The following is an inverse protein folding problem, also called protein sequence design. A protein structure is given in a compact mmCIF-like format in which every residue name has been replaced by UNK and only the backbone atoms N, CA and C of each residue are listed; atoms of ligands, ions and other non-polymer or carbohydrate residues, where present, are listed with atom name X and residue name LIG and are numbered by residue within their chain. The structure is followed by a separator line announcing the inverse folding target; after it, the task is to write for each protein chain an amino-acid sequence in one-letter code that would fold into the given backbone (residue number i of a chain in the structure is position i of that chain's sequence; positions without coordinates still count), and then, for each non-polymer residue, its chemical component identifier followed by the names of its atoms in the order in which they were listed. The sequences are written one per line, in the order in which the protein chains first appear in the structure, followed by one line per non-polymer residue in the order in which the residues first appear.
data_IF_686629688078
#
_entry.id   IF_686629688078
#
_cell.length_a   1.000
_cell.length_b   1.000
_cell.length_c   1.000
_cell.angle_alpha   90.00
_cell.angle_beta   90.00
_cell.angle_gamma   90.00
#
_symmetry.space_group_name_H-M   'P 1'
#
loop_
_entity.id
_entity.type
_entity.pdbx_description
1 polymer ?
#
# COMPACT_ATOMS: atom_id res chain seq x y z
N UNK A 1 -8.87 -8.56 -14.02
CA UNK A 1 -8.42 -7.02 -14.51
C UNK A 1 -8.50 -6.27 -14.34
N UNK A 2 -9.64 -5.49 -13.23
CA UNK A 2 -9.52 -3.53 -13.23
C UNK A 2 -8.73 -3.61 -11.92
N UNK A 3 -8.12 -4.82 -11.15
CA UNK A 3 -7.13 -4.50 -9.79
C UNK A 3 -6.20 -4.33 -10.23
N UNK A 4 -5.39 -4.93 -11.51
CA UNK A 4 -4.22 -5.44 -11.86
C UNK A 4 -4.31 -3.96 -12.26
N UNK A 5 -5.07 -3.23 -12.61
CA UNK A 5 -4.42 -2.20 -13.73
C UNK A 5 -4.49 -0.64 -12.70
N UNK A 6 -5.14 -0.65 -11.49
CA UNK A 6 -5.40 -0.04 -10.16
C UNK A 6 -3.71 0.04 -9.86
N UNK A 7 -3.72 -1.63 -9.50
CA UNK A 7 -2.37 -1.32 -8.75
C UNK A 7 -0.84 -1.14 -9.77
N UNK A 8 -1.08 -1.47 -11.32
CA UNK A 8 0.14 -0.71 -12.08
C UNK A 8 -0.08 0.99 -12.24
N UNK A 9 -1.40 1.24 -12.14
CA UNK A 9 -1.38 2.60 -12.33
C UNK A 9 -0.62 3.40 -10.99
N UNK A 10 -1.40 2.88 -9.57
CA UNK A 10 -0.31 3.33 -8.39
C UNK A 10 1.02 3.39 -8.30
N UNK A 11 1.18 2.12 -9.09
CA UNK A 11 2.84 2.14 -9.33
C UNK A 11 3.99 2.81 -10.35
N UNK A 12 2.79 3.43 -11.16
CA UNK A 12 3.48 4.04 -11.99
C UNK A 12 3.24 5.72 -11.99
N UNK A 13 2.69 6.28 -10.91
CA UNK A 13 2.21 7.75 -10.32
C UNK A 13 3.14 7.80 -8.96
N UNK A 14 3.42 6.42 -8.68
CA UNK A 14 4.65 6.97 -7.30
C UNK A 14 5.81 6.66 -8.11
N UNK A 15 6.25 5.82 -8.76
CA UNK A 15 7.32 5.69 -9.39
C UNK A 15 7.77 7.08 -10.09
N UNK A 16 6.72 8.25 -10.78
CA UNK A 16 6.90 9.44 -10.82
C UNK A 16 7.00 10.66 -10.21
N UNK A 17 6.20 10.52 -8.89
CA UNK A 17 6.61 11.32 -7.79
C UNK A 17 7.97 11.10 -7.18
N UNK A 18 8.13 9.78 -7.06
CA UNK A 18 9.73 9.74 -6.46
C UNK A 18 10.86 9.82 -7.19
N UNK A 19 10.50 9.39 -8.78
CA UNK A 19 11.83 9.90 -9.04
C UNK A 19 12.01 11.59 -9.86
N UNK A 20 10.80 12.26 -9.69
CA UNK A 20 10.94 13.48 -9.68
C UNK A 20 11.63 14.01 -8.15
N UNK A 21 11.52 13.27 -6.92
CA UNK A 21 11.61 13.64 -5.47
C UNK A 21 13.45 13.33 -5.64
N UNK A 22 13.50 12.24 -6.25
CA UNK A 22 15.41 11.83 -6.19
C UNK A 22 16.26 12.75 -7.03
N UNK A 23 15.26 13.58 -8.36
CA UNK A 23 16.08 13.70 -9.28
C UNK A 23 16.57 15.37 -9.09
N UNK A 24 18.05 15.50 -9.20
CA UNK A 24 18.26 17.06 -8.89
C UNK A 24 17.78 17.66 -7.23
N UNK A 25 18.16 16.82 -6.52
CA UNK A 25 17.88 17.40 -5.11
C UNK A 25 16.79 17.49 -4.59
N UNK A 26 15.45 17.12 -5.81
CA UNK A 26 14.38 17.42 -5.70
C UNK A 26 13.58 18.61 -6.29
N UNK A 27 14.37 19.07 -7.55
CA UNK A 27 14.63 20.12 -8.43
C UNK A 27 13.32 19.67 -9.66
N UNK A 28 13.15 17.97 -9.42
CA UNK A 28 12.69 17.09 -10.99
C UNK A 28 13.18 17.58 -12.02
N UNK A 29 12.51 16.47 -12.78
CA UNK A 29 12.87 16.60 -14.08
C UNK A 29 12.91 17.99 -15.04
N UNK A 30 12.61 19.16 -14.59
CA UNK A 30 12.14 20.47 -15.10
C UNK A 30 10.97 20.01 -15.67
N UNK A 31 9.99 19.08 -15.24
CA UNK A 31 8.72 19.26 -15.64
C UNK A 31 7.99 19.90 -14.07
N UNK A 32 7.47 20.64 -14.20
CA UNK A 32 6.37 21.14 -13.02
C UNK A 32 5.49 19.75 -13.22
N UNK A 33 5.51 18.74 -11.93
CA UNK A 33 4.64 18.27 -11.56
C UNK A 33 3.18 18.66 -10.48
N UNK A 34 2.05 18.85 -11.32
CA UNK A 34 1.09 19.77 -10.61
C UNK A 34 0.85 19.19 -9.69
N UNK A 35 1.09 20.32 -7.94
CA UNK A 35 0.64 19.96 -6.88
C UNK A 35 -0.30 19.10 -6.47
N UNK A 36 -1.66 18.81 -7.51
CA UNK A 36 -2.70 18.29 -7.11
C UNK A 36 -2.75 16.68 -7.45
N UNK A 37 -1.10 16.35 -8.23
CA UNK A 37 -1.21 15.02 -8.52
C UNK A 37 -0.56 14.49 -7.24
N UNK A 38 0.19 15.37 -6.35
CA UNK A 38 1.20 14.60 -5.24
C UNK A 38 0.01 14.44 -4.96
N UNK A 39 -0.79 15.42 -3.99
CA UNK A 39 -1.63 15.55 -3.22
C UNK A 39 -2.58 14.12 -3.08
N UNK A 40 -2.97 14.44 -4.61
CA UNK A 40 -4.00 12.40 -4.93
C UNK A 40 -3.31 11.14 -4.87
N UNK A 41 -1.65 11.04 -5.00
CA UNK A 41 -0.92 10.03 -4.82
C UNK A 41 -0.49 9.89 -3.45
N UNK A 42 0.02 11.30 -2.36
CA UNK A 42 0.28 11.22 -1.18
C UNK A 42 -1.69 10.35 -0.30
N UNK A 43 -2.09 11.08 -0.85
CA UNK A 43 -3.93 10.81 -0.54
C UNK A 43 -4.27 9.50 -0.47
N UNK A 44 -4.23 8.86 -1.96
CA UNK A 44 -4.43 7.51 -2.40
C UNK A 44 -3.20 6.05 -1.34
N UNK A 45 -2.48 6.57 -1.43
CA UNK A 45 -1.00 5.76 -0.31
C UNK A 45 -1.69 6.03 0.97
N UNK A 46 -1.81 7.10 1.48
CA UNK A 46 -2.46 6.83 3.15
C UNK A 46 -3.34 7.13 3.17
N UNK A 47 -4.89 6.77 2.38
CA UNK A 47 -6.24 6.65 2.74
C UNK A 47 -6.43 5.12 2.25
N UNK A 48 -5.71 3.95 1.16
CA UNK A 48 -5.90 3.05 1.31
C UNK A 48 -5.53 2.02 2.45
N UNK A 49 -4.50 2.18 2.89
CA UNK A 49 -4.63 1.30 4.01
C UNK A 49 -5.34 1.94 5.52
N UNK A 50 -6.04 2.77 5.60
CA UNK A 50 -6.58 3.47 6.63
C UNK A 50 -8.01 3.05 6.28
N UNK A 51 -8.53 2.92 5.10
CA UNK A 51 -10.09 2.14 4.67
C UNK A 51 -9.53 0.72 5.22
N UNK A 52 -8.91 -0.34 4.94
CA UNK A 52 -8.80 -1.41 5.26
C UNK A 52 -8.57 -1.80 6.54
N UNK A 53 -7.98 -1.02 6.99
CA UNK A 53 -7.90 -0.93 8.50
C UNK A 53 -9.42 -0.93 9.29
N UNK A 54 -9.44 0.35 9.15
CA UNK A 54 -11.25 0.34 9.65
C UNK A 54 -12.11 -0.15 9.40
N UNK A 55 -12.66 -0.78 7.72
CA UNK A 55 -13.38 -1.93 7.58
C UNK A 55 -13.28 -2.94 8.21
N UNK A 56 -12.08 -3.41 8.67
CA UNK A 56 -12.30 -4.83 9.30
C UNK A 56 -12.32 -4.46 11.10
N UNK A 57 -11.47 -3.62 11.03
CA UNK A 57 -11.74 -3.01 12.73
C UNK A 57 -13.46 -3.28 13.22
N UNK A 58 -14.03 -2.32 11.73
CA UNK A 58 -15.71 -2.26 12.37
C UNK A 58 -16.33 -3.94 11.94
N UNK A 59 -15.81 -4.48 10.92
CA UNK A 59 -16.23 -6.05 10.88
C UNK A 59 -15.97 -7.33 11.93
N UNK A 60 -14.87 -6.86 12.45
CA UNK A 60 -14.36 -7.84 13.74
C UNK A 60 -15.32 -7.97 14.93
N UNK A 61 -15.12 -6.16 14.94
CA UNK A 61 -16.46 -5.53 16.35
C UNK A 61 -17.82 -6.47 15.70
N UNK A 62 -18.18 -6.20 15.09
CA UNK A 62 -19.47 -6.91 14.48
C UNK A 62 -19.74 -8.52 14.77
N UNK A 63 -18.29 -9.12 14.11
CA UNK A 63 -18.56 -10.29 14.33
C UNK A 63 -18.26 -10.86 16.00
N UNK A 64 -18.05 -9.85 16.75
CA UNK A 64 -17.20 -10.51 17.90
C UNK A 64 -18.76 -10.32 18.77
N UNK A 65 -19.36 -9.10 18.52
CA UNK A 65 -20.89 -8.87 19.36
C UNK A 65 -21.69 -10.18 18.54
N UNK A 66 -21.70 -10.68 17.03
CA UNK A 66 -22.43 -11.58 17.48
C UNK A 66 -21.97 -13.40 17.80
N UNK A 67 -21.08 -13.36 18.22
CA UNK A 67 -20.28 -14.35 18.61
C UNK A 67 -20.62 -14.56 20.10
N UNK A 68 -20.36 -13.48 20.81
CA UNK A 68 -20.65 -13.62 22.05
C UNK A 68 -19.19 -12.72 23.02
N UNK A 69 -18.26 -12.59 21.86
CA UNK A 69 -16.64 -12.15 22.36
C UNK A 69 -16.43 -11.09 22.17
N UNK A 70 -16.95 -9.38 22.53
CA UNK A 70 -16.72 -8.52 21.56
C UNK A 70 -14.75 -7.99 21.94
N UNK A 71 -14.50 -8.34 23.01
CA UNK A 71 -12.97 -7.66 23.10
C UNK A 71 -12.19 -8.80 22.02
N UNK A 72 -12.45 -9.80 21.76
CA UNK A 72 -11.89 -11.20 21.11
C UNK A 72 -12.48 -10.53 19.73
N UNK A 73 -13.35 -9.96 19.20
CA UNK A 73 -13.54 -10.02 17.92
C UNK A 73 -12.87 -8.51 17.55
N UNK A 74 -12.70 -7.54 18.15
CA UNK A 74 -11.93 -6.28 18.33
C UNK A 74 -10.16 -7.06 17.80
N UNK A 75 -9.36 -7.53 18.72
CA UNK A 75 -8.31 -7.75 18.41
C UNK A 75 -8.14 -8.66 17.38
N UNK A 76 -9.08 -9.84 16.73
CA UNK A 76 -8.94 -10.14 15.51
C UNK A 76 -9.25 -9.36 14.57
N UNK A 77 -10.58 -8.22 14.58
CA UNK A 77 -10.57 -7.45 13.37
C UNK A 77 -9.35 -6.29 13.48
N UNK A 78 -8.76 -6.21 14.29
CA UNK A 78 -7.42 -5.14 14.75
C UNK A 78 -6.27 -5.85 13.58
N UNK A 79 -6.13 -6.89 13.84
CA UNK A 79 -5.37 -8.05 13.59
C UNK A 79 -5.46 -8.13 12.08
N UNK A 80 -6.70 -8.20 11.28
CA UNK A 80 -6.82 -8.53 10.05
C UNK A 80 -6.95 -7.20 9.55
N UNK A 81 -7.14 -6.42 9.88
CA UNK A 81 -7.27 -4.84 9.16
C UNK A 81 -5.62 -4.31 8.85
N UNK A 82 -4.96 -4.50 10.14
CA UNK A 82 -3.63 -3.54 9.89
C UNK A 82 -2.62 -4.79 8.69
N UNK A 83 -3.08 -6.26 9.41
CA UNK A 83 -2.70 -7.27 8.39
C UNK A 83 -3.07 -6.64 6.37
N UNK A 84 -4.20 -7.09 6.33
CA UNK A 84 -4.86 -6.10 5.05
C UNK A 84 -4.42 -5.00 4.71
N UNK A 85 -4.68 -4.07 5.29
CA UNK A 85 -3.80 -2.67 5.09
C UNK A 85 -2.26 -2.24 4.81
N UNK A 86 -1.21 -3.23 5.40
CA UNK A 86 0.40 -3.56 5.33
C UNK A 86 0.46 -4.10 3.82
N UNK A 87 -0.69 -5.25 3.55
CA UNK A 87 -0.16 -5.77 2.25
C UNK A 87 -0.66 -5.54 1.00
N UNK A 88 -1.51 -4.50 0.94
CA UNK A 88 -1.91 -3.41 -0.18
C UNK A 88 -1.11 -2.32 -0.57
N UNK A 89 0.44 -2.06 -0.09
CA UNK A 89 0.79 -1.12 0.04
C UNK A 89 2.53 -1.56 -0.88
N UNK A 90 1.92 -3.22 -1.34
CA UNK A 90 3.68 -3.45 -2.05
C UNK A 90 3.38 -2.80 -3.14
N UNK A 91 2.64 -2.30 -4.30
CA UNK A 91 2.38 -1.24 -5.34
C UNK A 91 3.69 -0.11 -5.14
N UNK A 92 2.92 0.59 -4.19
CA UNK A 92 3.68 1.53 -3.95
C UNK A 92 4.80 1.37 -3.28
N UNK A 93 5.50 0.57 -2.83
CA UNK A 93 6.85 -0.07 -2.56
C UNK A 93 7.70 0.06 -3.29
N UNK A 94 7.27 -1.09 -4.38
CA UNK A 94 8.16 -1.02 -5.89
C UNK A 94 7.86 -0.07 -6.43
N UNK A 95 7.22 1.08 -6.57
CA UNK A 95 6.98 2.45 -7.06
C UNK A 95 7.74 3.49 -6.76
N UNK A 96 7.81 3.46 -5.40
CA UNK A 96 9.41 3.88 -4.70
C UNK A 96 10.65 3.63 -5.05
N UNK A 97 10.82 2.40 -5.52
CA UNK A 97 12.07 1.64 -5.42
C UNK A 97 12.18 2.22 -7.68
N UNK A 98 11.78 2.11 -8.12
CA UNK A 98 11.60 2.20 -9.59
C UNK A 98 12.10 3.86 -9.53
N UNK A 99 11.24 4.58 -8.67
CA UNK A 99 11.65 5.70 -8.80
C UNK A 99 12.67 6.29 -7.89
N UNK A 100 13.41 5.69 -7.02
CA UNK A 100 14.83 6.05 -6.62
C UNK A 100 15.44 5.77 -7.64
N UNK A 101 15.63 4.59 -8.29
CA UNK A 101 16.40 4.11 -9.26
C UNK A 101 16.64 5.31 -10.59
N UNK A 102 15.29 5.81 -11.33
CA UNK A 102 15.13 6.67 -11.99
C UNK A 102 15.74 8.27 -11.90
N UNK A 103 15.35 8.65 -10.75
CA UNK A 103 15.74 9.83 -10.37
C UNK A 103 17.53 9.69 -9.94
N UNK A 104 18.02 8.36 -9.77
CA UNK A 104 19.27 8.60 -9.00
C UNK A 104 19.39 8.97 -7.34
N UNK A 105 18.45 8.49 -7.26
CA UNK A 105 18.05 8.31 -5.78
C UNK A 105 19.35 7.37 -5.38
N UNK A 106 19.52 7.58 -3.84
CA UNK A 106 20.83 6.11 -2.99
C UNK A 106 20.16 4.81 -3.41
N UNK A 107 21.36 3.33 -3.52
CA UNK A 107 20.80 2.67 -3.76
C UNK A 107 20.35 2.27 -2.36
N UNK A 108 20.33 2.70 -1.40
CA UNK A 108 19.67 2.05 -0.12
C UNK A 108 18.08 2.06 -0.46
N UNK A 109 17.57 3.10 -0.67
CA UNK A 109 16.12 3.18 -0.91
C UNK A 109 15.16 2.44 -2.22
N UNK A 110 16.41 1.99 -3.17
CA UNK A 110 15.91 0.77 -4.23
C UNK A 110 16.51 -0.44 -3.92
N UNK A 111 17.06 -0.53 -2.60
CA UNK A 111 17.01 -2.25 -2.10
C UNK A 111 15.73 -2.34 -0.82
N UNK A 112 15.65 -1.26 -0.10
CA UNK A 112 14.69 -1.48 1.01
C UNK A 112 13.11 -1.29 0.11
N UNK A 113 13.13 -0.62 -0.89
CA UNK A 113 11.40 -0.46 -1.52
C UNK A 113 11.48 -1.58 -1.87
N UNK A 114 12.38 -2.29 -2.98
CA UNK A 114 12.11 -3.56 -3.73
C UNK A 114 12.27 -4.81 -2.34
N UNK A 115 12.85 -4.90 -1.24
CA UNK A 115 12.59 -5.62 -0.19
C UNK A 115 11.40 -5.72 0.20
N UNK A 116 11.38 -4.57 0.86
CA UNK A 116 9.64 -4.30 0.93
C UNK A 116 8.33 -4.61 0.41
N UNK A 117 8.44 -4.15 -1.16
CA UNK A 117 7.74 -4.72 -2.01
C UNK A 117 7.90 -6.07 -2.08
N UNK A 118 8.44 -6.86 -2.47
CA UNK A 118 8.73 -8.15 -2.08
C UNK A 118 7.79 -8.58 -0.89
N UNK A 119 8.53 -8.41 0.54
CA UNK A 119 7.31 -8.93 1.73
C UNK A 119 5.64 -8.81 1.60
N UNK A 120 5.65 -7.00 1.20
CA UNK A 120 4.47 -6.83 1.20
C UNK A 120 3.34 -7.46 0.03
N UNK A 121 4.33 -7.78 -1.22
CA UNK A 121 3.32 -8.63 -2.03
C UNK A 121 3.19 -10.03 -1.28
N UNK A 122 4.54 -11.16 -1.07
CA UNK A 122 4.22 -11.62 -0.08
C UNK A 122 2.68 -12.20 0.71
N UNK A 123 2.61 -11.05 1.79
CA UNK A 123 1.55 -11.32 2.54
C UNK A 123 0.18 -10.79 1.88
N UNK A 124 -0.23 -9.86 0.48
CA UNK A 124 -0.88 -9.79 -0.10
C UNK A 124 -1.49 -11.22 -0.39
N UNK A 125 -0.54 -11.86 -0.66
CA UNK A 125 -0.67 -12.77 -1.91
C UNK A 125 -1.36 -14.31 -1.05
N UNK A 126 -0.74 -14.30 0.32
CA UNK A 126 -0.98 -15.11 1.71
C UNK A 126 -2.20 -14.95 2.13
N UNK A 127 -2.58 -13.81 2.28
CA UNK A 127 -3.83 -13.31 2.67
C UNK A 127 -5.11 -13.51 2.00
N UNK A 128 -4.68 -13.21 0.72
CA UNK A 128 -5.58 -13.49 -0.13
C UNK A 128 -6.23 -14.81 -0.39
N UNK A 129 -4.81 -16.05 -0.12
CA UNK A 129 -5.38 -17.21 0.15
C UNK A 129 -6.03 -17.74 1.32
N UNK A 130 -5.90 -17.21 2.08
CA UNK A 130 -6.70 -17.15 3.69
C UNK A 130 -8.14 -17.25 3.38
N UNK A 131 -8.35 -16.16 2.49
CA UNK A 131 -9.39 -15.52 2.27
C UNK A 131 -10.12 -16.06 1.35
N UNK A 132 -9.65 -16.54 0.27
CA UNK A 132 -10.81 -17.64 -0.47
C UNK A 132 -11.16 -18.47 -0.19
N UNK A 133 -10.38 -19.27 1.08
CA UNK A 133 -10.42 -20.30 1.43
C UNK A 133 -11.51 -20.10 2.74
N UNK A 134 -11.69 -19.55 3.07
CA UNK A 134 -12.64 -19.18 3.97
C UNK A 134 -14.28 -18.74 3.10
N UNK A 135 -14.20 -18.57 1.72
CA UNK A 135 -15.31 -18.02 1.15
C UNK A 135 -16.12 -19.22 0.36
N UNK A 136 -14.89 -20.06 -0.04
CA UNK A 136 -15.61 -21.25 -0.65
C UNK A 136 -15.75 -22.65 0.27
#
# INVERSE_FOLDING_TARGET
MFRWMMNILVMLLVTAVAANYFYDNGNGYGFEVHPYVYYAIGGVVAFLPVFWAVAHVCGGVLLGLASGGVLEGMRLGILLGLGMALAKLWPAAFGVAAGAYLGGGGMTYMILGVLGGVLLFALDWILGYFWKATTE
#
